data_IF_181177367201
#
_entry.id   IF_181177367201
#
_cell.length_a   1.000
_cell.length_b   1.000
_cell.length_c   1.000
_cell.angle_alpha   90.00
_cell.angle_beta   90.00
_cell.angle_gamma   90.00
#
_symmetry.space_group_name_H-M   'P 1'
#
loop_
_entity.id
_entity.type
_entity.pdbx_description
1 polymer ?
#
# COMPACT_ATOMS: atom_id res chain seq x y z
N UNK A 1 -24.16 -0.37 38.73
CA UNK A 1 -23.95 0.59 38.19
C UNK A 1 -25.53 1.18 38.05
N UNK A 2 -26.55 2.28 38.12
CA UNK A 2 -27.37 2.37 38.21
C UNK A 2 -28.13 2.54 37.24
N UNK A 3 -29.19 2.02 36.35
CA UNK A 3 -30.02 1.58 35.38
C UNK A 3 -30.46 2.73 35.32
N UNK A 4 -31.73 3.69 36.34
CA UNK A 4 -32.52 3.83 36.05
C UNK A 4 -32.55 5.43 35.20
N UNK A 5 -31.18 6.27 35.45
CA UNK A 5 -31.02 7.29 34.74
C UNK A 5 -30.63 7.19 32.92
N UNK A 6 -30.34 6.17 32.96
CA UNK A 6 -29.95 6.03 31.17
C UNK A 6 -31.22 5.51 30.26
N UNK A 7 -32.13 6.27 29.86
CA UNK A 7 -33.86 5.92 29.30
C UNK A 7 -33.14 4.75 28.21
N UNK A 8 -34.22 3.95 27.98
CA UNK A 8 -34.51 2.50 26.99
C UNK A 8 -33.01 2.46 25.79
N UNK A 9 -33.02 3.66 25.49
CA UNK A 9 -31.87 4.32 24.32
C UNK A 9 -30.51 3.39 24.35
N UNK A 10 -30.21 3.58 25.82
CA UNK A 10 -28.32 3.59 26.00
C UNK A 10 -27.51 2.10 25.48
N UNK A 11 -28.53 0.96 25.64
CA UNK A 11 -28.08 -0.36 25.22
C UNK A 11 -27.88 -0.50 23.37
N UNK A 12 -29.10 0.56 23.15
CA UNK A 12 -28.86 0.61 21.80
C UNK A 12 -27.91 1.69 20.65
N UNK A 13 -27.64 2.21 21.55
CA UNK A 13 -26.37 3.56 21.81
C UNK A 13 -25.28 2.90 21.54
N UNK A 14 -25.19 2.55 22.88
CA UNK A 14 -23.73 1.98 23.10
C UNK A 14 -23.30 0.55 22.24
N UNK A 15 -24.44 -0.11 21.88
CA UNK A 15 -24.36 -1.03 20.62
C UNK A 15 -23.89 -0.87 19.53
N UNK A 16 -25.05 0.18 18.97
CA UNK A 16 -24.36 1.13 17.80
C UNK A 16 -22.71 1.76 17.94
N UNK A 17 -22.68 2.42 18.85
CA UNK A 17 -21.57 2.69 18.80
C UNK A 17 -20.17 1.67 18.94
N UNK A 18 -20.16 0.60 19.33
CA UNK A 18 -19.28 -0.72 19.41
C UNK A 18 -18.74 -0.96 17.92
N UNK A 19 -19.96 -1.06 16.83
CA UNK A 19 -20.20 -1.86 15.82
C UNK A 19 -20.03 -0.53 14.78
N UNK A 20 -20.31 0.54 15.13
CA UNK A 20 -19.04 1.42 14.44
C UNK A 20 -17.92 1.74 14.74
N UNK A 21 -17.35 1.70 15.69
CA UNK A 21 -16.20 2.08 16.11
C UNK A 21 -15.25 0.71 15.76
N UNK A 22 -15.92 -0.47 15.58
CA UNK A 22 -15.22 -1.41 15.09
C UNK A 22 -15.17 -1.67 13.32
N UNK A 23 -16.67 -1.20 13.15
CA UNK A 23 -16.46 -0.67 11.27
C UNK A 23 -15.18 0.53 11.13
N UNK A 24 -15.14 1.62 11.97
CA UNK A 24 -14.47 2.75 11.70
C UNK A 24 -12.62 1.53 11.91
N UNK A 25 -12.43 1.24 12.73
CA UNK A 25 -11.57 0.20 12.84
C UNK A 25 -11.15 -0.96 11.73
N UNK A 26 -11.92 -1.39 11.45
CA UNK A 26 -12.04 -2.80 10.21
C UNK A 26 -11.49 -1.63 9.00
N UNK A 27 -12.23 -0.39 8.25
CA UNK A 27 -11.89 0.62 7.58
C UNK A 27 -10.74 1.08 7.62
N UNK A 28 -9.57 0.49 8.37
CA UNK A 28 -8.61 1.77 8.51
C UNK A 28 -8.24 3.42 8.44
N UNK A 29 -9.61 3.77 9.13
CA UNK A 29 -9.63 5.11 9.19
C UNK A 29 -9.37 5.72 10.60
N UNK A 30 -9.10 4.66 11.46
CA UNK A 30 -8.26 5.18 12.82
C UNK A 30 -7.04 4.18 13.39
N UNK A 31 -7.18 3.16 12.82
CA UNK A 31 -5.93 2.38 13.13
C UNK A 31 -4.64 2.66 11.99
N UNK A 32 -3.51 2.68 12.44
CA UNK A 32 -2.06 3.08 11.46
C UNK A 32 -1.52 4.23 11.30
N UNK A 33 -0.35 3.99 10.45
CA UNK A 33 0.98 5.72 10.31
C UNK A 33 -0.45 7.00 9.89
N UNK A 34 0.21 7.66 9.89
CA UNK A 34 -0.40 8.95 8.97
C UNK A 34 0.20 8.46 7.73
N UNK A 35 0.56 7.93 7.17
CA UNK A 35 0.98 7.41 5.57
C UNK A 35 0.05 6.73 5.28
N UNK A 36 -1.23 5.63 5.56
CA UNK A 36 -1.97 4.67 5.66
C UNK A 36 -3.07 5.39 5.45
N UNK A 37 -3.20 6.55 6.47
CA UNK A 37 -4.43 7.06 6.84
C UNK A 37 -4.60 8.22 5.57
N UNK A 38 -3.62 8.48 4.95
CA UNK A 38 -4.16 9.45 3.52
C UNK A 38 -4.15 8.68 2.05
N UNK A 39 -3.78 6.83 2.29
CA UNK A 39 -4.05 6.34 1.21
C UNK A 39 -5.37 6.15 1.53
N UNK A 40 -5.87 5.39 2.42
CA UNK A 40 -7.00 5.00 2.99
C UNK A 40 -7.94 6.15 2.49
N UNK A 41 -8.19 7.68 3.02
CA UNK A 41 -8.65 8.50 2.34
C UNK A 41 -8.84 8.63 0.32
N UNK A 42 -7.92 8.51 -0.04
CA UNK A 42 -7.84 8.38 -1.80
C UNK A 42 -8.29 7.08 -2.04
N UNK A 43 -8.18 6.32 -1.48
CA UNK A 43 -8.87 4.68 -1.64
C UNK A 43 -10.70 4.81 -1.78
N UNK A 44 -11.04 5.62 -0.14
CA UNK A 44 -12.53 5.59 -0.04
C UNK A 44 -12.74 6.53 -1.16
N UNK A 45 -12.60 7.59 -1.83
CA UNK A 45 -12.83 8.99 -2.73
C UNK A 45 -13.36 7.82 -4.04
N UNK A 46 -12.26 7.22 -4.42
CA UNK A 46 -11.98 6.16 -5.95
C UNK A 46 -13.06 5.36 -5.98
N UNK A 47 -13.23 4.68 -4.96
CA UNK A 47 -14.43 3.06 -4.22
C UNK A 47 -15.32 4.32 -4.44
N UNK A 48 -16.06 4.82 -3.71
CA UNK A 48 -17.23 6.07 -3.65
C UNK A 48 -17.46 6.44 -5.50
N UNK A 49 -16.44 7.10 -6.07
CA UNK A 49 -16.90 7.50 -7.65
C UNK A 49 -17.14 6.17 -8.57
N UNK A 50 -16.34 5.21 -8.02
CA UNK A 50 -16.40 3.50 -8.96
C UNK A 50 -17.97 3.47 -8.70
N UNK A 51 -18.55 3.80 -7.64
CA UNK A 51 -19.96 2.54 -7.37
C UNK A 51 -21.05 3.64 -8.13
N UNK A 52 -20.68 5.10 -8.16
CA UNK A 52 -21.33 6.02 -8.35
C UNK A 52 -21.70 5.89 -10.56
N UNK A 53 -20.21 5.61 -11.10
CA UNK A 53 -20.12 5.17 -12.06
C UNK A 53 -20.33 3.74 -12.60
N UNK A 54 -20.25 2.84 -11.93
CA UNK A 54 -21.19 1.38 -12.29
C UNK A 54 -22.76 1.18 -12.27
N UNK A 55 -23.29 2.39 -11.21
CA UNK A 55 -24.51 3.18 -11.91
C UNK A 55 -25.33 3.53 -12.39
N UNK A 56 -24.41 4.22 -12.78
CA UNK A 56 -24.42 5.19 -14.54
C UNK A 56 -24.49 3.91 -15.59
N UNK A 57 -23.66 3.02 -15.72
CA UNK A 57 -23.41 1.81 -16.79
C UNK A 57 -25.02 1.18 -17.13
N UNK A 58 -25.00 0.38 -15.41
CA UNK A 58 -26.63 -0.26 -15.30
C UNK A 58 -27.63 0.75 -15.86
N UNK A 59 -27.38 1.85 -15.42
CA UNK A 59 -28.85 2.77 -15.71
C UNK A 59 -28.33 2.97 -17.48
N UNK A 60 -27.83 3.49 -17.53
CA UNK A 60 -27.72 4.08 -19.49
C UNK A 60 -28.38 2.37 -20.05
N UNK A 61 -28.02 1.18 -19.77
CA UNK A 61 -28.37 0.07 -20.07
C UNK A 61 -29.56 -0.46 -19.65
N UNK A 62 -30.44 0.40 -19.24
CA UNK A 62 -32.25 0.35 -19.19
C UNK A 62 -32.24 -0.44 -18.07
N UNK A 63 -31.00 -1.15 -17.45
CA UNK A 63 -31.28 -2.46 -16.06
C UNK A 63 -31.17 -4.34 -17.13
N UNK A 64 -31.47 -3.30 -18.77
CA UNK A 64 -30.85 -5.16 -19.30
C UNK A 64 -29.63 -5.56 -18.55
N UNK A 65 -29.39 -6.33 -18.07
CA UNK A 65 -28.23 -7.72 -17.51
C UNK A 65 -28.22 -8.42 -18.26
N UNK A 66 -26.94 -8.07 -19.25
CA UNK A 66 -26.70 -8.77 -20.49
C UNK A 66 -24.80 -8.87 -19.82
N UNK A 67 -24.75 -9.82 -20.12
CA UNK A 67 -22.91 -10.58 -20.34
C UNK A 67 -21.98 -9.41 -20.99
N UNK A 68 -22.11 -8.60 -21.38
CA UNK A 68 -21.78 -7.72 -22.08
C UNK A 68 -21.49 -6.30 -20.94
N UNK A 69 -22.72 -6.39 -20.42
CA UNK A 69 -23.28 -4.68 -19.44
C UNK A 69 -22.12 -5.30 -18.02
N UNK A 70 -22.31 -6.28 -17.53
CA UNK A 70 -21.51 -7.07 -16.60
C UNK A 70 -20.26 -7.27 -16.38
N UNK A 71 -19.34 -6.93 -17.81
CA UNK A 71 -18.07 -7.28 -18.25
C UNK A 71 -17.79 -5.43 -18.16
N UNK A 72 -18.62 -4.93 -18.41
CA UNK A 72 -18.15 -3.46 -18.78
C UNK A 72 -18.26 -2.66 -17.73
N UNK A 73 -19.11 -3.13 -16.87
CA UNK A 73 -19.15 -2.58 -15.50
C UNK A 73 -18.21 -3.45 -14.03
N UNK A 74 -17.58 -4.60 -14.27
CA UNK A 74 -16.76 -4.68 -13.86
C UNK A 74 -14.66 -4.60 -13.84
N UNK A 75 -14.86 -4.49 -15.24
CA UNK A 75 -13.97 -3.81 -15.72
C UNK A 75 -13.64 -2.29 -15.58
N UNK A 76 -15.16 -1.76 -15.83
CA UNK A 76 -14.76 -0.17 -14.99
C UNK A 76 -14.81 -0.06 -13.18
N UNK A 77 -15.05 -1.18 -12.84
CA UNK A 77 -14.55 -1.62 -11.19
C UNK A 77 -13.18 -1.50 -10.69
N UNK A 78 -12.25 -2.41 -11.76
CA UNK A 78 -11.32 -2.68 -11.53
C UNK A 78 -10.17 -1.82 -11.58
N UNK A 79 -10.65 -1.34 -13.05
CA UNK A 79 -9.90 0.29 -13.72
C UNK A 79 -9.88 1.42 -12.34
N UNK A 80 -10.77 1.50 -11.95
CA UNK A 80 -10.74 2.66 -11.27
C UNK A 80 -9.84 2.68 -9.45
N UNK A 81 -9.60 1.24 -9.37
CA UNK A 81 -8.34 0.77 -8.07
C UNK A 81 -7.26 1.05 -9.03
N UNK A 82 -6.74 1.83 -8.46
CA UNK A 82 -5.38 2.52 -8.82
C UNK A 82 -4.54 1.45 -8.63
N UNK A 83 -4.42 0.75 -9.31
CA UNK A 83 -3.43 -1.00 -9.16
C UNK A 83 -1.42 -0.85 -8.49
N UNK A 84 -1.63 0.55 -9.23
CA UNK A 84 -0.16 1.13 -9.30
C UNK A 84 -0.23 2.02 -7.99
N UNK A 85 -1.35 2.20 -7.20
CA UNK A 85 -0.99 2.96 -6.30
C UNK A 85 -0.48 1.98 -4.78
N UNK A 86 -0.57 1.27 -4.72
CA UNK A 86 -0.04 -0.10 -3.72
C UNK A 86 1.10 -0.67 -3.57
N UNK A 87 1.80 -0.44 -5.28
CA UNK A 87 3.11 -1.00 -5.98
C UNK A 87 4.47 0.61 -5.20
N UNK A 88 3.66 1.52 -5.99
CA UNK A 88 4.37 2.78 -4.89
C UNK A 88 4.39 2.70 -3.93
N UNK A 89 3.71 2.61 -2.86
CA UNK A 89 3.27 2.77 -2.01
C UNK A 89 4.70 1.61 -0.95
N UNK A 90 4.48 0.38 -1.25
CA UNK A 90 5.32 -0.09 -0.93
C UNK A 90 6.62 -0.22 -1.76
N UNK A 91 7.26 0.40 -2.90
CA UNK A 91 8.48 1.22 -3.11
C UNK A 91 9.05 1.93 -2.40
N UNK A 92 8.32 3.20 -1.83
CA UNK A 92 8.18 4.28 -1.43
C UNK A 92 8.96 4.07 0.38
N UNK A 93 7.95 3.15 0.56
CA UNK A 93 8.40 2.29 2.14
C UNK A 93 9.53 1.40 2.49
N UNK A 94 9.82 0.73 1.19
CA UNK A 94 11.14 0.05 1.09
C UNK A 94 12.22 1.28 0.95
N UNK A 95 12.34 2.18 0.04
CA UNK A 95 13.08 3.10 -0.18
C UNK A 95 13.65 3.92 1.14
N UNK A 96 12.88 4.16 1.43
CA UNK A 96 12.47 5.06 3.32
C UNK A 96 13.44 4.28 4.20
N UNK A 97 13.20 2.75 4.43
CA UNK A 97 14.12 1.92 5.10
C UNK A 97 15.78 1.70 4.66
N UNK A 98 16.06 1.76 3.43
CA UNK A 98 16.91 1.86 3.04
C UNK A 98 17.69 3.22 3.53
N UNK A 99 17.22 4.20 2.59
CA UNK A 99 17.59 5.24 2.89
C UNK A 99 18.18 6.22 4.92
N UNK A 100 17.49 5.29 6.00
CA UNK A 100 17.46 5.38 6.69
C UNK A 100 18.74 4.53 7.44
N UNK A 101 19.02 3.20 6.30
CA UNK A 101 20.03 2.13 6.91
C UNK A 101 21.38 2.81 5.89
N UNK A 102 21.44 3.70 4.96
CA UNK A 102 22.34 3.62 4.29
C UNK A 102 23.18 5.07 4.94
N UNK A 103 22.02 6.03 6.06
CA UNK A 103 22.80 6.91 6.75
C UNK A 103 23.26 6.54 8.11
N UNK A 104 22.61 5.11 8.47
CA UNK A 104 23.37 4.28 9.73
C UNK A 104 24.54 4.50 9.17
N UNK A 105 24.85 3.72 8.44
CA UNK A 105 26.13 2.87 7.61
C UNK A 105 26.96 3.78 7.55
N UNK A 106 27.14 5.09 7.23
CA UNK A 106 27.65 6.36 7.07
C UNK A 106 28.80 7.01 8.44
N UNK A 107 27.91 7.05 9.42
CA UNK A 107 27.97 7.42 10.61
C UNK A 107 28.48 5.81 11.17
N UNK A 108 28.07 5.13 11.33
CA UNK A 108 29.10 4.01 12.23
C UNK A 108 30.10 3.82 12.13
N UNK A 109 30.59 4.04 10.48
CA UNK A 109 31.84 3.72 9.71
C UNK A 109 32.41 4.93 10.33
N UNK A 110 32.47 6.06 10.10
CA UNK A 110 32.75 7.28 10.88
C UNK A 110 33.24 7.87 12.21
N UNK A 111 32.19 6.40 13.01
CA UNK A 111 32.73 6.19 14.51
C UNK A 111 33.35 5.31 14.43
N UNK A 112 34.02 4.24 13.65
CA UNK A 112 34.55 3.07 13.83
C UNK A 112 35.93 3.33 13.28
N UNK A 113 36.26 4.22 12.29
CA UNK A 113 37.48 4.72 11.80
C UNK A 113 38.15 5.98 12.94
N UNK A 114 37.47 6.23 14.10
CA UNK A 114 38.45 7.24 15.11
C UNK A 114 38.59 6.44 16.36
N UNK A 115 38.67 4.86 16.22
CA UNK A 115 38.81 3.96 17.48
C UNK A 115 40.41 2.87 17.39
N UNK A 116 40.58 3.32 16.41
CA UNK A 116 41.78 2.58 15.76
C UNK A 116 42.73 2.78 15.25
N UNK A 117 44.06 3.31 15.67
CA UNK A 117 45.34 3.98 15.05
C UNK A 117 45.60 2.69 14.37
N UNK A 118 45.97 3.23 13.15
CA UNK A 118 46.73 2.36 11.81
C UNK A 118 47.24 1.27 12.34
N UNK A 119 47.41 0.35 12.41
CA UNK A 119 47.66 -1.47 12.51
C UNK A 119 46.82 -2.29 11.76
N UNK A 120 47.34 -2.68 10.46
CA UNK A 120 47.02 -3.88 9.61
C UNK A 120 45.67 -4.03 9.00
N UNK A 121 45.65 -3.73 8.04
CA UNK A 121 44.85 -4.29 7.11
C UNK A 121 45.73 -5.46 6.43
N UNK A 122 44.29 -6.79 6.92
CA UNK A 122 44.20 -7.51 5.23
C UNK A 122 42.51 -8.05 5.50
N UNK A 123 42.19 -8.15 4.24
CA UNK A 123 41.19 -8.41 3.74
C UNK A 123 39.94 -8.61 4.67
N UNK A 124 38.89 -7.47 4.17
CA UNK A 124 37.50 -7.95 3.18
C UNK A 124 37.34 -6.48 2.98
N UNK A 125 37.63 -6.25 1.42
CA UNK A 125 37.12 -5.64 0.45
C UNK A 125 35.63 -6.09 0.04
N UNK A 126 34.53 -5.79 0.93
CA UNK A 126 33.07 -5.74 0.68
C UNK A 126 32.65 -4.63 -0.23
N UNK A 127 33.19 -4.75 -1.34
CA UNK A 127 32.56 -3.25 -2.41
C UNK A 127 31.34 -4.22 -2.68
N UNK A 128 30.34 -3.61 -1.81
CA UNK A 128 28.62 -3.86 -2.48
C UNK A 128 28.98 -3.75 -3.68
N UNK A 129 28.70 -4.12 -4.70
CA UNK A 129 28.21 -4.54 -5.87
C UNK A 129 26.85 -4.16 -6.13
N UNK A 130 26.95 -2.42 -6.52
CA UNK A 130 25.42 -2.66 -7.19
C UNK A 130 25.20 -3.50 -8.19
N UNK A 131 24.06 -4.24 -7.99
CA UNK A 131 23.27 -4.47 -9.48
C UNK A 131 22.92 -3.41 -10.50
N UNK A 132 23.64 -3.13 -11.09
CA UNK A 132 23.28 -2.23 -12.67
C UNK A 132 21.95 -3.26 -13.02
N UNK A 133 20.67 -2.58 -12.84
CA UNK A 133 19.86 -3.59 -13.89
C UNK A 133 20.07 -2.63 -15.26
N UNK A 134 21.23 -3.59 -16.10
CA UNK A 134 21.44 -3.32 -17.59
C UNK A 134 19.67 -4.05 -17.89
N UNK A 135 19.36 -3.61 -18.35
CA UNK A 135 18.29 -3.81 -19.29
C UNK A 135 18.99 -4.27 -20.82
N UNK A 136 19.31 -5.43 -20.74
CA UNK A 136 20.03 -6.02 -22.08
C UNK A 136 19.16 -7.24 -22.52
N UNK A 137 17.78 -7.03 -23.70
CA UNK A 137 16.91 -7.90 -23.88
C UNK A 137 18.39 -8.08 -25.24
N UNK A 138 19.36 -9.22 -24.71
CA UNK A 138 19.98 -9.58 -25.45
C UNK A 138 19.34 -11.36 -26.16
N UNK A 139 18.38 -11.56 -27.06
CA UNK A 139 18.18 -12.56 -27.44
C UNK A 139 18.93 -13.36 -27.67
N UNK A 140 18.89 -14.42 -26.67
CA UNK A 140 19.94 -16.07 -26.36
C UNK A 140 19.86 -16.51 -27.97
N UNK A 141 21.12 -16.64 -28.35
CA UNK A 141 21.21 -17.54 -29.49
C UNK A 141 21.30 -18.47 -29.68
N UNK A 142 20.31 -19.25 -28.42
CA UNK A 142 20.39 -21.00 -28.70
C UNK A 142 19.03 -21.32 -29.06
N UNK A 143 18.42 -20.40 -30.18
CA UNK A 143 17.16 -20.40 -31.21
C UNK A 143 18.14 -20.93 -32.85
N UNK A 144 19.69 -20.60 -32.82
CA UNK A 144 20.29 -20.91 -34.16
C UNK A 144 20.84 -21.90 -34.40
N UNK A 145 20.44 -23.23 -33.56
CA UNK A 145 21.19 -24.36 -33.65
C UNK A 145 20.26 -25.65 -33.81
N UNK A 146 18.94 -24.98 -33.90
CA UNK A 146 17.96 -25.78 -34.35
C UNK A 146 16.89 -25.66 -35.88
#
# INVERSE_FOLDING_TARGET
MNVTKYGKRAPVVGGAKRIYDAVRNFLGLTVGTPLQRKLSKLAYILFFCALGLALVVFKVNKFDITNQVIIYATSLGISIIPESLVTVLTITMVIATEAERDYESERTAAAVKFDVPDEKLPAISEEVTEPEVQYEVEMTDALRAF
#
